data_IF_787164422345
#
_entry.id   IF_787164422345
#
_cell.length_a   1.000
_cell.length_b   1.000
_cell.length_c   1.000
_cell.angle_alpha   90.00
_cell.angle_beta   90.00
_cell.angle_gamma   90.00
#
_symmetry.space_group_name_H-M   'P 1'
#
loop_
_entity.id
_entity.type
_entity.pdbx_description
1 polymer ?
#
# COMPACT_ATOMS: atom_id res chain seq x y z
N UNK A 1 17.03 -15.18 0.58
CA UNK A 1 15.99 -14.28 1.46
C UNK A 1 14.66 -15.39 2.44
N UNK A 2 15.22 -15.44 3.58
CA UNK A 2 13.89 -16.13 4.47
C UNK A 2 12.65 -15.09 3.96
N UNK A 3 11.51 -15.68 3.37
CA UNK A 3 10.18 -15.53 3.29
C UNK A 3 9.88 -15.31 4.69
N UNK A 4 9.36 -13.98 5.14
CA UNK A 4 8.97 -14.21 6.37
C UNK A 4 7.21 -14.87 6.17
N UNK A 5 6.60 -15.84 5.82
CA UNK A 5 5.53 -16.27 5.78
C UNK A 5 4.34 -15.60 7.26
N UNK A 6 4.02 -14.41 6.30
CA UNK A 6 2.97 -13.89 7.67
C UNK A 6 2.00 -15.37 7.91
N UNK A 7 2.15 -16.18 9.09
CA UNK A 7 0.91 -16.85 8.88
C UNK A 7 -0.81 -16.68 8.76
N UNK A 8 -1.33 -16.57 8.35
CA UNK A 8 -2.76 -16.81 7.95
C UNK A 8 -3.56 -16.70 9.21
N UNK A 9 -3.30 -15.54 10.08
CA UNK A 9 -4.15 -15.55 11.13
C UNK A 9 -5.83 -14.77 10.96
N UNK A 10 -6.07 -15.06 11.66
CA UNK A 10 -7.58 -14.67 11.55
C UNK A 10 -7.81 -12.78 11.10
N UNK A 11 -7.16 -12.10 12.02
CA UNK A 11 -6.87 -10.79 11.98
C UNK A 11 -6.42 -10.06 10.24
N UNK A 12 -5.40 -10.91 9.96
CA UNK A 12 -4.75 -10.68 8.40
C UNK A 12 -6.37 -10.77 7.45
N UNK A 13 -6.59 -11.60 7.73
CA UNK A 13 -7.68 -11.78 6.47
C UNK A 13 -9.24 -11.22 6.87
N UNK A 14 -9.21 -10.65 8.55
CA UNK A 14 -10.40 -9.55 9.07
C UNK A 14 -10.13 -8.40 8.50
N UNK A 15 -8.97 -7.63 7.96
CA UNK A 15 -7.87 -6.90 7.25
C UNK A 15 -8.47 -6.70 5.85
N UNK A 16 -7.86 -7.76 5.22
CA UNK A 16 -8.17 -7.71 3.98
C UNK A 16 -9.31 -7.80 4.02
N UNK A 17 -9.87 -8.62 4.23
CA UNK A 17 -11.84 -8.92 4.10
C UNK A 17 -12.44 -7.40 4.17
N UNK A 18 -12.39 -6.11 5.35
CA UNK A 18 -12.67 -4.53 5.59
C UNK A 18 -12.21 -3.98 4.32
N UNK A 19 -10.68 -4.17 4.40
CA UNK A 19 -10.22 -3.11 3.29
C UNK A 19 -10.86 -3.80 1.59
N UNK A 20 -10.88 -4.73 1.03
CA UNK A 20 -11.68 -5.06 -0.07
C UNK A 20 -13.36 -4.41 -0.22
N UNK A 21 -13.53 -4.54 1.20
CA UNK A 21 -14.96 -3.99 1.22
C UNK A 21 -15.16 -2.75 0.95
N UNK A 22 -14.03 -2.09 1.54
CA UNK A 22 -13.69 -0.38 1.63
C UNK A 22 -13.40 -0.11 -0.20
N UNK A 23 -12.55 -0.62 -0.86
CA UNK A 23 -12.35 -0.63 -2.35
C UNK A 23 -13.45 -0.75 -2.82
N UNK A 24 -13.99 -1.91 -2.72
CA UNK A 24 -15.56 -2.11 -3.30
C UNK A 24 -16.29 -1.65 -3.46
N UNK A 25 -16.54 -0.55 -1.96
CA UNK A 25 -18.15 0.36 -1.66
C UNK A 25 -17.64 1.73 -2.27
N UNK A 26 -16.43 1.83 -2.53
CA UNK A 26 -15.85 3.29 -3.33
C UNK A 26 -16.40 3.45 -4.67
N UNK A 27 -16.54 1.96 -5.67
CA UNK A 27 -16.58 1.74 -6.82
C UNK A 27 -18.13 1.64 -6.60
N UNK A 28 -19.40 1.34 -5.81
CA UNK A 28 -20.69 1.26 -6.31
C UNK A 28 -21.47 2.48 -6.17
N UNK A 29 -21.71 3.71 -7.17
CA UNK A 29 -22.94 4.22 -6.91
C UNK A 29 -23.98 3.44 -8.14
N UNK A 30 -25.68 3.18 -7.73
CA UNK A 30 -26.26 2.54 -8.28
C UNK A 30 -26.96 3.52 -9.25
N UNK A 31 -26.35 3.03 -10.35
CA UNK A 31 -26.91 3.97 -11.68
C UNK A 31 -26.28 3.79 -12.96
N UNK A 32 -24.69 3.80 -12.60
CA UNK A 32 -23.66 4.26 -13.98
C UNK A 32 -23.69 3.26 -14.85
N UNK A 33 -23.71 3.80 -16.27
CA UNK A 33 -23.06 3.29 -17.41
C UNK A 33 -22.14 2.86 -17.31
N UNK A 34 -21.55 1.83 -17.90
CA UNK A 34 -19.98 1.36 -17.90
C UNK A 34 -19.17 2.33 -17.65
N UNK A 35 -18.41 2.37 -16.82
CA UNK A 35 -17.31 3.31 -16.72
C UNK A 35 -16.06 2.82 -17.55
N UNK A 36 -16.06 3.71 -18.85
CA UNK A 36 -14.61 3.40 -19.48
C UNK A 36 -13.87 3.85 -18.51
N UNK A 37 -12.95 2.72 -18.15
CA UNK A 37 -12.06 3.19 -17.33
C UNK A 37 -11.24 3.89 -18.01
N UNK A 38 -10.91 5.30 -17.93
CA UNK A 38 -9.35 5.97 -18.32
C UNK A 38 -8.49 5.80 -17.56
N UNK A 39 -7.81 4.67 -18.32
CA UNK A 39 -6.72 3.96 -17.69
C UNK A 39 -5.48 5.04 -17.49
N UNK A 40 -5.61 6.51 -18.56
CA UNK A 40 -4.67 7.31 -18.82
C UNK A 40 -4.75 8.32 -17.26
N UNK A 41 -5.91 8.61 -16.72
CA UNK A 41 -5.96 9.30 -15.41
C UNK A 41 -4.79 8.71 -13.85
N UNK A 42 -4.14 10.04 -13.60
CA UNK A 42 -3.13 9.76 -13.07
C UNK A 42 -4.36 9.80 -11.55
N UNK A 43 -3.40 8.66 -10.57
CA UNK A 43 -4.18 8.38 -9.56
C UNK A 43 -4.44 9.43 -8.68
N UNK A 44 -5.76 9.63 -7.75
CA UNK A 44 -5.86 11.02 -6.66
C UNK A 44 -5.53 10.39 -5.47
N UNK A 45 -5.25 10.76 -4.62
CA UNK A 45 -5.51 10.70 -3.26
C UNK A 45 -6.95 11.15 -2.76
N UNK A 46 -7.45 10.28 -1.55
CA UNK A 46 -8.60 10.23 -0.81
C UNK A 46 -8.06 10.90 0.40
N UNK A 47 -8.00 12.43 1.42
CA UNK A 47 -7.50 12.78 2.40
C UNK A 47 -7.46 11.51 3.29
N UNK A 48 -6.51 11.35 4.65
CA UNK A 48 -6.51 10.97 5.64
C UNK A 48 -7.75 12.04 6.90
N UNK A 49 -8.11 11.23 7.93
CA UNK A 49 -8.66 12.40 8.47
C UNK A 49 -7.77 13.22 9.69
N UNK A 50 -7.92 14.59 9.16
CA UNK A 50 -7.10 14.99 10.06
C UNK A 50 -6.73 15.23 11.78
N UNK A 51 -5.79 15.44 12.31
CA UNK A 51 -5.59 14.88 13.37
C UNK A 51 -5.62 13.60 14.10
N UNK A 52 -5.38 12.49 13.47
CA UNK A 52 -5.53 11.16 13.61
C UNK A 52 -3.81 10.78 13.49
N UNK A 53 -3.84 9.62 13.89
CA UNK A 53 -2.56 8.49 13.16
C UNK A 53 -2.94 7.61 12.19
N UNK A 54 -4.10 8.44 11.40
CA UNK A 54 -4.46 7.37 10.35
C UNK A 54 -3.20 7.02 9.39
N UNK A 55 -3.31 6.20 8.68
CA UNK A 55 -2.40 5.81 7.81
C UNK A 55 -2.65 4.96 6.43
N UNK A 56 -2.57 5.04 4.95
CA UNK A 56 -2.64 4.49 4.31
C UNK A 56 -1.95 2.62 4.48
N UNK A 57 -2.63 1.81 3.91
CA UNK A 57 -2.09 0.73 3.37
C UNK A 57 -2.42 0.03 2.25
N UNK A 58 -0.95 -0.66 1.56
CA UNK A 58 -1.34 -0.25 0.07
C UNK A 58 -1.34 -1.89 0.11
N UNK A 59 -2.75 -2.49 -0.65
CA UNK A 59 -2.72 -4.09 -1.08
C UNK A 59 -1.69 -3.89 -2.09
N UNK A 60 -0.92 -4.89 -2.78
CA UNK A 60 -0.38 -5.30 -3.60
C UNK A 60 -1.01 -6.76 -3.60
N UNK A 61 -1.43 -6.56 -4.97
CA UNK A 61 -2.50 -7.90 -5.40
C UNK A 61 -1.38 -8.85 -6.26
N UNK A 62 -1.85 -10.48 -5.85
CA UNK A 62 -0.85 -11.29 -6.33
C UNK A 62 -1.45 -11.18 -7.76
N UNK A 63 0.32 -12.32 -8.47
CA UNK A 63 0.04 -12.39 -9.52
C UNK A 63 0.83 -13.92 -9.88
N UNK A 64 0.59 -14.93 -10.41
CA UNK A 64 1.58 -16.28 -11.18
C UNK A 64 2.33 -15.67 -12.27
N UNK A 65 1.92 -14.57 -12.72
CA UNK A 65 3.09 -13.91 -13.87
C UNK A 65 4.21 -13.08 -13.39
N UNK A 66 5.12 -13.34 -13.39
CA UNK A 66 5.98 -12.23 -12.85
C UNK A 66 6.61 -11.22 -13.37
N UNK A 67 5.49 -11.14 -15.29
CA UNK A 67 6.28 -10.25 -15.93
C UNK A 67 4.58 -9.10 -15.59
N UNK A 68 3.35 -9.97 -15.73
CA UNK A 68 1.81 -9.16 -15.18
C UNK A 68 2.29 -7.38 -14.53
N UNK A 69 1.62 -7.07 -14.80
CA UNK A 69 1.82 -5.34 -14.66
C UNK A 69 1.36 -5.30 -13.18
N UNK A 70 1.60 -4.49 -12.37
CA UNK A 70 1.55 -4.66 -10.75
C UNK A 70 0.25 -3.71 -10.20
N UNK A 71 -0.36 -4.47 -9.82
CA UNK A 71 -1.64 -4.32 -9.53
C UNK A 71 -1.81 -4.07 -8.14
N UNK A 72 -2.00 -2.49 -7.61
CA UNK A 72 -2.32 -1.88 -6.53
C UNK A 72 -3.67 -0.92 -5.71
N UNK A 73 -3.83 -1.64 -4.55
CA UNK A 73 -4.95 -0.49 -3.93
C UNK A 73 -4.26 0.08 -2.86
N UNK A 74 -5.29 0.60 -1.97
CA UNK A 74 -4.52 2.03 -0.84
C UNK A 74 -5.87 2.10 -0.05
N UNK A 75 -5.89 1.43 1.12
CA UNK A 75 -7.14 1.80 1.77
C UNK A 75 -6.37 2.66 3.59
N UNK A 76 -7.22 3.37 4.08
CA UNK A 76 -7.08 3.80 5.35
C UNK A 76 -6.82 2.94 6.59
N UNK A 77 -5.85 2.84 7.20
CA UNK A 77 -5.33 1.91 8.18
C UNK A 77 -5.45 2.55 10.08
N UNK A 78 -7.11 2.76 10.66
CA UNK A 78 -7.22 3.45 12.14
C UNK A 78 -6.73 2.96 13.06
N UNK A 79 -5.29 3.48 13.30
CA UNK A 79 -4.56 3.03 14.15
C UNK A 79 -5.12 3.25 15.18
N UNK A 80 -6.01 4.57 16.17
CA UNK A 80 -6.49 4.10 17.49
C UNK A 80 -8.23 3.00 17.47
N UNK A 81 -8.50 2.66 16.42
CA UNK A 81 -9.75 1.59 16.47
C UNK A 81 -8.90 0.42 16.79
N UNK A 82 -7.56 0.14 15.93
CA UNK A 82 -6.80 -0.84 16.28
C UNK A 82 -6.18 -1.30 17.66
N UNK A 83 -5.74 -0.06 18.24
CA UNK A 83 -5.26 -0.21 19.89
C UNK A 83 -6.63 -0.40 20.47
N UNK A 84 -7.55 0.42 20.51
CA UNK A 84 -8.91 0.08 21.04
C UNK A 84 -9.70 -1.34 20.85
N UNK A 85 -9.27 -1.99 20.13
CA UNK A 85 -9.91 -3.28 19.96
C UNK A 85 -8.57 -4.34 20.41
N UNK A 86 -7.29 -4.26 21.09
CA UNK A 86 -6.66 -5.20 21.30
C UNK A 86 -4.88 -5.35 20.77
N UNK A 87 -5.02 -4.75 19.41
CA UNK A 87 -4.21 -5.58 18.62
C UNK A 87 -2.83 -4.53 18.96
N UNK A 88 -2.01 -5.67 18.89
CA UNK A 88 -0.45 -4.80 19.51
C UNK A 88 0.27 -4.85 17.96
N UNK A 89 0.34 -5.45 17.37
CA UNK A 89 0.93 -6.08 16.24
C UNK A 89 -0.28 -5.94 14.70
N UNK A 90 0.58 -4.52 13.87
CA UNK A 90 -0.82 -4.32 12.77
C UNK A 90 0.15 -5.79 11.34
N UNK A 91 -1.43 -6.17 11.00
CA UNK A 91 -1.37 -7.18 9.92
C UNK A 91 -0.62 -6.52 8.63
N UNK A 92 0.35 -5.43 8.54
CA UNK A 92 1.05 -4.61 7.40
C UNK A 92 2.65 -4.97 7.61
N UNK A 93 3.43 -4.87 6.26
CA UNK A 93 4.56 -5.29 6.41
C UNK A 93 5.56 -4.22 6.33
N UNK A 94 6.35 -3.24 6.89
CA UNK A 94 7.15 -1.60 6.38
C UNK A 94 7.89 -2.06 5.48
N UNK A 95 7.58 -1.17 4.17
CA UNK A 95 9.05 -1.65 3.06
C UNK A 95 10.07 -0.51 3.67
N UNK A 96 11.47 -0.48 3.41
CA UNK A 96 12.61 -0.01 4.14
C UNK A 96 13.62 -0.16 2.63
N UNK A 97 13.68 1.05 2.15
CA UNK A 97 14.62 0.71 0.67
C UNK A 97 14.90 2.54 0.66
N UNK A 98 16.00 2.51 -0.10
CA UNK A 98 17.05 3.41 -0.89
C UNK A 98 15.89 4.61 -1.80
N UNK A 99 15.63 5.64 -1.19
CA UNK A 99 15.36 6.55 -2.23
C UNK A 99 16.22 7.07 -3.45
N UNK A 100 15.50 7.18 -4.80
CA UNK A 100 16.52 7.83 -5.55
C UNK A 100 17.00 6.74 -6.89
N UNK A 101 17.14 6.70 -8.38
CA UNK A 101 17.46 5.93 -9.18
C UNK A 101 17.21 7.28 -10.44
N UNK A 102 18.39 7.40 -11.24
CA UNK A 102 18.04 7.93 -12.35
C UNK A 102 17.31 7.53 -13.43
N UNK A 103 17.49 6.52 -13.45
CA UNK A 103 16.76 5.38 -14.59
C UNK A 103 15.18 5.74 -14.92
N UNK A 104 15.19 5.83 -16.19
CA UNK A 104 13.41 6.11 -16.01
C UNK A 104 12.59 5.14 -15.49
N UNK A 105 11.17 6.14 -15.17
CA UNK A 105 10.46 5.60 -14.17
C UNK A 105 9.68 4.41 -14.71
N UNK A 106 8.81 3.85 -13.80
CA UNK A 106 7.88 2.42 -14.37
C UNK A 106 6.64 3.24 -13.57
N UNK A 107 5.69 2.25 -14.61
CA UNK A 107 3.85 2.72 -14.02
C UNK A 107 3.64 1.06 -13.33
N UNK A 108 2.77 1.76 -12.07
CA UNK A 108 2.13 0.57 -12.17
C UNK A 108 0.32 1.07 -11.71
N UNK A 109 -0.24 0.01 -11.64
CA UNK A 109 -1.83 0.07 -11.02
C UNK A 109 -2.32 0.56 -9.83
N UNK A 110 -2.33 1.66 -9.68
CA UNK A 110 -3.31 2.05 -8.45
C UNK A 110 -4.17 2.73 -8.13
N UNK A 111 -5.63 1.82 -7.70
CA UNK A 111 -6.84 2.27 -7.31
C UNK A 111 -7.36 2.14 -9.22
N UNK A 112 -6.75 1.14 -10.06
CA UNK A 112 -7.40 1.43 -12.05
C UNK A 112 -6.46 2.57 -12.32
N UNK A 113 -5.86 3.15 -11.52
CA UNK A 113 -5.13 4.51 -12.21
C UNK A 113 -3.65 4.13 -12.51
N UNK A 114 -2.89 5.00 -13.66
CA UNK A 114 -1.57 4.92 -13.09
C UNK A 114 -0.73 5.90 -12.37
N UNK A 115 0.10 5.23 -11.60
CA UNK A 115 0.75 5.96 -11.05
C UNK A 115 2.13 5.46 -11.41
N UNK A 116 2.97 6.70 -11.08
CA UNK A 116 4.34 6.55 -11.43
C UNK A 116 5.41 6.39 -10.54
N UNK A 117 6.01 5.48 -10.39
CA UNK A 117 7.36 4.74 -9.41
C UNK A 117 8.81 4.88 -9.64
N UNK A 118 9.27 4.60 -9.12
CA UNK A 118 10.87 4.64 -9.37
C UNK A 118 11.36 3.27 -9.85
N UNK A 119 12.30 2.96 -10.41
CA UNK A 119 12.77 1.81 -10.70
C UNK A 119 12.94 0.78 -9.67
N UNK A 120 13.82 0.81 -8.44
CA UNK A 120 13.89 0.61 -7.41
C UNK A 120 12.85 0.16 -6.77
N UNK A 121 11.74 1.02 -6.81
CA UNK A 121 10.84 0.77 -5.63
C UNK A 121 10.06 -0.16 -6.35
N UNK A 122 9.99 -0.15 -8.05
CA UNK A 122 9.32 -1.22 -8.66
C UNK A 122 9.64 -2.57 -8.61
N UNK A 123 10.86 -2.70 -8.72
CA UNK A 123 11.80 -3.98 -8.78
C UNK A 123 11.34 -4.40 -7.43
N UNK A 124 11.64 -3.95 -6.11
CA UNK A 124 10.88 -3.74 -4.57
C UNK A 124 9.56 -4.73 -4.64
N UNK A 125 9.13 -4.00 -5.27
CA UNK A 125 7.49 -4.49 -4.99
C UNK A 125 7.05 -5.75 -5.89
N UNK A 126 7.92 -5.81 -7.14
CA UNK A 126 7.60 -7.48 -7.81
C UNK A 126 8.40 -8.42 -7.13
N UNK A 127 9.32 -8.11 -6.85
CA UNK A 127 10.46 -9.17 -5.38
C UNK A 127 9.24 -9.64 -4.09
N UNK A 128 8.46 -8.50 -3.23
CA UNK A 128 7.21 -9.10 -2.26
C UNK A 128 6.26 -9.42 -2.80
N UNK A 129 5.56 -9.03 -4.38
CA UNK A 129 4.43 -9.46 -5.10
C UNK A 129 4.48 -11.24 -5.13
N UNK A 130 3.92 -11.87 -3.83
CA UNK A 130 3.30 -12.98 -3.63
C UNK A 130 2.56 -13.85 -5.12
N UNK A 131 2.26 -14.94 -5.55
CA UNK A 131 2.34 -15.10 -6.25
C UNK A 131 0.43 -15.72 -6.32
N UNK A 132 -0.07 -15.98 -5.09
CA UNK A 132 -1.25 -16.28 -4.52
C UNK A 132 -2.02 -15.48 -3.58
N UNK A 133 -1.30 -14.66 -2.67
CA UNK A 133 -2.01 -14.06 -1.75
C UNK A 133 -1.83 -12.49 -1.93
N UNK A 134 -3.17 -11.65 -1.29
CA UNK A 134 -2.03 -10.11 -1.69
C UNK A 134 -1.51 -9.78 -0.34
N UNK A 135 -0.74 -9.13 -0.35
CA UNK A 135 0.31 -8.36 0.78
C UNK A 135 0.20 -7.01 0.89
N UNK A 136 0.00 -7.04 2.21
CA UNK A 136 -0.26 -5.49 3.17
C UNK A 136 0.96 -4.90 3.04
N UNK A 137 1.52 -3.88 2.44
CA UNK A 137 2.31 -2.84 2.39
C UNK A 137 2.24 -1.68 3.29
N UNK A 138 3.17 -0.89 4.03
CA UNK A 138 3.03 0.30 3.83
C UNK A 138 4.64 0.30 3.64
N UNK A 139 4.74 1.79 2.26
CA UNK A 139 5.62 2.42 1.48
C UNK A 139 5.31 3.58 1.26
N UNK A 140 6.14 4.38 1.90
CA UNK A 140 6.36 5.73 2.11
C UNK A 140 5.78 6.61 0.48
N UNK A 141 6.67 6.38 -0.69
CA UNK A 141 6.34 6.69 -1.44
C UNK A 141 4.69 6.45 -1.96
N UNK A 142 3.90 5.78 -1.40
CA UNK A 142 3.03 5.66 -2.43
C UNK A 142 1.96 5.30 -1.23
N UNK A 143 1.73 5.38 0.13
CA UNK A 143 1.26 5.20 1.35
C UNK A 143 1.05 6.72 1.87
N UNK A 144 1.80 7.65 1.35
CA UNK A 144 1.75 9.14 2.11
C UNK A 144 1.78 10.08 0.42
N UNK A 145 0.96 11.07 0.87
CA UNK A 145 0.46 11.77 -0.51
C UNK A 145 1.40 13.03 -0.52
N UNK A 146 2.19 12.40 -1.52
CA UNK A 146 3.73 13.52 -1.63
C UNK A 146 3.52 14.66 -1.80
N UNK A 147 2.36 14.95 -2.85
CA UNK A 147 1.73 16.08 -3.27
C UNK A 147 1.72 17.25 -2.28
N UNK A 148 1.21 16.81 -0.89
CA UNK A 148 0.89 17.45 0.02
C UNK A 148 2.02 17.48 1.18
N UNK A 149 2.22 18.87 1.49
CA UNK A 149 3.40 18.80 2.23
C UNK A 149 2.93 19.01 3.67
N UNK A 150 1.72 19.23 3.86
CA UNK A 150 0.98 19.10 5.67
C UNK A 150 1.16 17.51 5.58
N UNK A 151 0.34 16.94 4.86
CA UNK A 151 -0.23 15.12 4.93
C UNK A 151 1.40 14.65 5.41
N UNK A 152 2.54 14.99 4.30
CA UNK A 152 4.13 14.77 4.15
C UNK A 152 4.99 14.63 5.48
N UNK A 153 4.57 16.18 6.25
CA UNK A 153 5.31 16.59 7.29
C UNK A 153 4.69 15.71 8.78
N UNK A 154 2.98 15.65 8.32
CA UNK A 154 2.58 14.76 9.70
C UNK A 154 3.24 13.43 9.44
N UNK A 155 3.36 12.54 8.30
CA UNK A 155 3.04 11.07 8.43
C UNK A 155 4.97 10.59 8.84
N UNK A 156 5.74 11.36 8.18
CA UNK A 156 7.10 11.61 8.54
C UNK A 156 7.31 11.46 9.97
N UNK A 157 6.61 12.59 10.51
CA UNK A 157 6.55 12.43 12.28
C UNK A 157 6.42 11.27 12.79
N UNK A 158 5.67 10.48 12.14
CA UNK A 158 4.84 8.63 12.83
C UNK A 158 5.46 8.09 12.28
N UNK A 159 6.66 8.48 11.25
CA UNK A 159 7.19 7.11 10.63
C UNK A 159 8.02 6.44 11.98
N UNK A 160 8.09 6.30 12.91
CA UNK A 160 8.80 5.91 14.50
C UNK A 160 7.58 4.38 14.54
N UNK A 161 6.48 5.31 14.56
CA UNK A 161 5.25 4.48 15.39
C UNK A 161 4.73 3.50 14.04
N UNK A 162 4.79 3.92 13.32
CA UNK A 162 4.77 2.88 11.41
C UNK A 162 5.45 1.66 11.33
N UNK A 163 7.16 2.15 11.45
CA UNK A 163 7.61 0.62 11.33
C UNK A 163 7.58 0.00 12.79
N UNK A 164 7.78 0.55 14.12
CA UNK A 164 7.55 -0.08 15.57
C UNK A 164 6.12 -0.70 15.54
N UNK A 165 4.89 -0.36 15.22
CA UNK A 165 3.73 -1.23 14.88
C UNK A 165 3.40 -2.17 13.25
N UNK A 166 4.19 -2.12 12.71
CA UNK A 166 4.58 -3.02 11.43
C UNK A 166 4.87 -4.41 12.25
N UNK A 167 4.20 -5.38 11.28
CA UNK A 167 4.84 -6.98 11.65
C UNK A 167 5.95 -7.40 11.55
N UNK A 168 6.70 -6.74 10.25
CA UNK A 168 7.56 -6.96 9.79
C UNK A 168 8.30 -5.35 8.90
N UNK A 169 9.45 -5.57 9.13
CA UNK A 169 10.05 -4.82 8.32
C UNK A 169 11.17 -5.44 7.12
N UNK A 170 10.58 -5.12 5.74
CA UNK A 170 11.00 -5.58 4.81
C UNK A 170 12.47 -4.87 4.37
N UNK A 171 13.59 -5.17 3.90
CA UNK A 171 14.69 -4.20 3.79
C UNK A 171 14.76 -4.73 2.44
N UNK A 172 14.98 -3.79 1.51
CA UNK A 172 14.97 -4.00 -0.23
C UNK A 172 16.54 -3.15 -0.17
N UNK A 173 16.76 -3.79 -1.07
CA UNK A 173 18.51 -3.37 -1.11
C UNK A 173 18.88 -3.82 -3.02
N UNK A 174 18.88 -2.58 -3.68
CA UNK A 174 18.80 -2.59 -5.11
C UNK A 174 19.92 -3.20 -5.51
N UNK A 175 20.06 -4.44 -6.59
CA UNK A 175 21.34 -4.46 -7.34
C UNK A 175 21.13 -3.19 -8.26
N UNK A 176 22.98 -2.63 -7.82
CA UNK A 176 23.10 -1.38 -8.65
C UNK A 176 23.63 -2.15 -10.24
#
# INVERSE_FOLDING_TARGET
MQRATVENDEETLGVLTYSLSLVQSAGNSPGALPLQKDTNALYSYKPLRPGTKDIRILILYPDHDPEAEIRCDLFPLEHEFMRENGVESFPYMALSYTWGNRDPPRFISLGGKQKQVTLNLYRALLEFRDPTMPSLLWVDALCINQDSIDEKNHQVNMMDDVYKNAGCVLIWLDEE
#
